data_IF_795567055783
#
_entry.id   IF_795567055783
#
_cell.length_a   1.000
_cell.length_b   1.000
_cell.length_c   1.000
_cell.angle_alpha   90.00
_cell.angle_beta   90.00
_cell.angle_gamma   90.00
#
_symmetry.space_group_name_H-M   'P 1'
#
loop_
_entity.id
_entity.type
_entity.pdbx_description
1 polymer ?
#
# COMPACT_ATOMS: atom_id res chain seq x y z
N UNK A 1 30.64 64.73 23.97
CA UNK A 1 29.89 64.01 24.22
C UNK A 1 29.02 63.10 22.93
N UNK A 2 29.40 63.90 21.93
CA UNK A 2 29.03 63.32 20.65
C UNK A 2 29.59 62.28 20.01
N UNK A 3 31.05 62.11 20.09
CA UNK A 3 31.31 60.83 19.93
C UNK A 3 30.69 59.46 20.76
N UNK A 4 30.21 59.38 21.66
CA UNK A 4 29.74 58.57 22.54
C UNK A 4 28.21 58.13 21.95
N UNK A 5 27.66 58.80 21.40
CA UNK A 5 25.75 58.70 21.05
C UNK A 5 25.55 58.28 19.80
N UNK A 6 27.31 58.53 18.36
CA UNK A 6 27.45 57.84 17.75
C UNK A 6 28.26 56.26 18.01
N UNK A 7 28.62 55.82 18.61
CA UNK A 7 29.05 54.70 18.90
C UNK A 7 27.21 53.94 19.79
N UNK A 8 26.62 54.31 20.44
CA UNK A 8 25.62 53.75 21.05
C UNK A 8 24.42 53.73 19.61
N UNK A 9 24.49 54.34 18.63
CA UNK A 9 23.74 54.47 17.86
C UNK A 9 23.84 53.34 16.40
N UNK A 10 25.45 52.86 16.47
CA UNK A 10 25.83 52.09 15.40
C UNK A 10 25.51 50.85 16.46
N UNK A 11 25.44 50.54 17.41
CA UNK A 11 25.36 49.23 18.33
C UNK A 11 24.24 49.35 18.69
N UNK A 12 23.19 50.00 18.80
CA UNK A 12 21.54 49.79 18.59
C UNK A 12 21.34 49.26 17.05
N UNK A 13 21.88 49.57 15.99
CA UNK A 13 21.21 49.32 14.43
C UNK A 13 21.76 47.77 14.80
N UNK A 14 23.25 47.16 14.96
CA UNK A 14 23.70 45.64 15.19
C UNK A 14 23.01 44.85 15.71
N UNK A 15 21.99 45.12 16.74
CA UNK A 15 20.98 44.03 17.01
C UNK A 15 19.68 44.10 16.42
N UNK A 16 19.32 45.00 15.69
CA UNK A 16 17.93 44.40 14.51
C UNK A 16 18.74 43.31 13.89
N UNK A 17 18.81 42.33 14.09
CA UNK A 17 18.19 41.25 12.72
C UNK A 17 16.80 41.62 12.06
N UNK A 18 16.43 42.41 11.10
CA UNK A 18 14.95 42.55 10.39
C UNK A 18 14.75 41.08 9.86
N UNK A 19 14.33 40.54 10.87
CA UNK A 19 13.70 38.75 10.05
C UNK A 19 12.55 39.53 9.36
N UNK A 20 12.77 39.83 7.73
CA UNK A 20 11.73 39.39 7.21
C UNK A 20 11.16 38.47 7.31
N UNK A 21 9.82 39.16 6.88
CA UNK A 21 8.65 38.21 6.64
C UNK A 21 8.78 37.28 4.86
N UNK A 22 9.41 36.14 5.12
CA UNK A 22 9.49 35.86 3.82
C UNK A 22 7.43 34.95 3.27
N UNK A 23 7.14 34.72 2.29
CA UNK A 23 6.35 34.00 1.95
C UNK A 23 6.54 32.38 1.88
N UNK A 24 5.50 31.30 2.46
CA UNK A 24 5.49 30.14 2.57
C UNK A 24 4.32 29.77 1.42
N UNK A 25 4.11 28.71 0.14
CA UNK A 25 3.05 27.92 -0.20
C UNK A 25 3.64 26.53 0.23
N UNK A 26 2.34 25.86 0.74
CA UNK A 26 2.09 23.97 0.86
C UNK A 26 1.20 23.87 0.19
N UNK A 27 1.37 23.01 -0.93
CA UNK A 27 0.66 22.58 -1.37
C UNK A 27 0.82 20.96 -1.66
N UNK A 28 -0.91 20.31 -1.39
CA UNK A 28 -0.80 18.82 -1.05
C UNK A 28 -1.85 17.77 -2.42
N UNK A 29 -1.49 16.41 -2.72
CA UNK A 29 -2.68 16.29 -3.41
C UNK A 29 -3.79 16.09 -2.72
N UNK A 30 -3.60 15.48 -1.72
CA UNK A 30 -5.01 15.37 -0.56
C UNK A 30 -6.21 17.09 -0.37
N UNK A 31 -7.23 16.42 -0.65
CA UNK A 31 -8.04 17.72 -0.42
C UNK A 31 -8.57 17.78 1.47
N UNK A 32 -7.96 16.89 2.33
CA UNK A 32 -8.46 16.95 3.70
C UNK A 32 -7.06 16.88 4.53
N UNK A 33 -6.11 17.03 3.82
CA UNK A 33 -4.88 16.63 4.70
C UNK A 33 -4.85 18.77 5.76
N UNK A 34 -4.15 18.33 7.15
CA UNK A 34 -4.47 19.39 7.40
C UNK A 34 -2.61 19.55 8.07
N UNK A 35 -1.99 20.82 7.60
CA UNK A 35 -0.80 21.16 7.28
C UNK A 35 -0.94 21.74 8.45
N UNK A 36 0.59 21.65 9.30
CA UNK A 36 0.94 22.24 10.20
C UNK A 36 2.59 22.72 10.48
N UNK A 37 2.75 23.70 10.88
CA UNK A 37 4.14 24.39 11.10
C UNK A 37 4.25 24.36 12.61
N UNK A 38 5.56 23.85 12.97
CA UNK A 38 5.95 23.57 14.30
C UNK A 38 4.71 23.05 15.45
N UNK A 39 3.90 21.97 14.94
CA UNK A 39 2.49 21.59 15.24
C UNK A 39 1.44 22.73 15.84
N UNK A 40 1.07 23.61 15.23
CA UNK A 40 0.59 24.84 14.48
C UNK A 40 -0.16 24.48 13.47
N UNK A 41 -1.69 24.58 13.63
CA UNK A 41 -2.20 24.42 12.31
C UNK A 41 -2.25 25.50 11.37
N UNK A 42 -1.68 25.76 10.23
CA UNK A 42 -1.86 26.49 9.28
C UNK A 42 -2.73 26.55 8.43
N UNK A 43 -3.32 25.73 8.13
CA UNK A 43 -4.56 25.43 7.07
C UNK A 43 -4.61 23.84 6.41
N UNK A 44 -5.64 23.75 5.46
CA UNK A 44 -5.98 22.59 4.97
C UNK A 44 -5.33 22.32 3.57
N UNK A 45 -5.39 21.19 2.97
CA UNK A 45 -4.98 20.83 1.57
C UNK A 45 -4.01 22.13 0.94
N UNK A 46 -4.07 22.94 0.85
CA UNK A 46 -3.81 24.12 0.30
C UNK A 46 -3.22 25.42 0.76
N UNK A 47 -1.95 26.03 1.32
CA UNK A 47 -1.46 27.18 2.06
C UNK A 47 -1.05 27.84 1.06
N UNK A 48 -1.92 28.95 0.85
CA UNK A 48 -1.03 29.99 -0.13
C UNK A 48 -0.84 31.67 0.61
N UNK A 49 0.48 32.26 0.66
CA UNK A 49 1.11 33.11 0.84
C UNK A 49 1.21 33.81 2.48
N UNK A 50 1.52 32.27 2.81
CA UNK A 50 1.79 32.22 4.49
C UNK A 50 3.18 32.78 4.69
N UNK A 51 2.50 34.49 5.36
CA UNK A 51 4.07 35.36 5.87
C UNK A 51 4.64 34.31 7.03
N UNK A 52 5.75 34.07 7.01
CA UNK A 52 6.63 33.47 7.87
C UNK A 52 7.88 34.09 7.86
N UNK A 53 8.45 34.27 9.21
CA UNK A 53 9.91 34.87 9.72
C UNK A 53 10.63 33.91 8.60
N UNK A 54 12.26 34.09 8.63
CA UNK A 54 13.39 33.22 8.58
C UNK A 54 13.62 32.84 9.63
N UNK A 55 14.14 31.11 9.44
CA UNK A 55 14.14 30.16 10.40
C UNK A 55 14.15 28.62 9.72
N UNK A 56 14.64 28.18 10.97
CA UNK A 56 14.10 26.44 10.62
C UNK A 56 12.84 26.35 10.77
N UNK A 57 11.75 25.25 10.63
CA UNK A 57 10.16 25.23 11.07
C UNK A 57 9.91 23.60 10.67
N UNK A 58 9.83 23.09 11.60
CA UNK A 58 8.82 21.41 11.14
C UNK A 58 7.79 21.46 10.36
N UNK A 59 7.82 21.31 9.51
CA UNK A 59 6.50 21.01 8.49
C UNK A 59 5.95 20.37 8.63
N UNK A 60 4.67 19.96 8.84
CA UNK A 60 3.92 18.39 9.21
C UNK A 60 2.73 18.48 8.42
N UNK A 61 2.07 17.63 7.79
CA UNK A 61 1.26 17.32 7.16
C UNK A 61 0.87 15.93 7.36
N UNK A 62 -0.73 15.84 7.75
CA UNK A 62 -1.42 15.13 8.89
C UNK A 62 -2.97 14.76 7.68
N UNK A 63 -3.36 13.31 7.02
CA UNK A 63 -4.27 13.53 6.65
C UNK A 63 -5.18 12.22 7.51
N UNK A 64 -6.66 12.28 7.28
CA UNK A 64 -7.17 11.49 8.58
C UNK A 64 -6.48 10.85 9.52
N UNK A 65 -5.67 11.77 10.62
CA UNK A 65 -5.12 11.72 11.57
C UNK A 65 -3.62 10.71 11.83
N UNK A 66 -2.95 10.11 10.46
CA UNK A 66 -1.75 9.84 9.99
C UNK A 66 -0.55 11.23 9.32
N UNK A 67 0.21 11.34 9.79
CA UNK A 67 1.51 12.03 9.70
C UNK A 67 1.76 11.62 8.16
N UNK A 68 1.55 11.92 6.86
CA UNK A 68 1.91 12.10 5.90
C UNK A 68 3.26 12.80 4.96
N UNK A 69 3.97 13.73 5.87
CA UNK A 69 4.86 14.21 5.50
C UNK A 69 5.34 14.87 6.79
N UNK A 70 6.50 15.22 6.76
CA UNK A 70 6.86 15.57 8.07
C UNK A 70 8.79 16.02 8.60
N UNK A 71 9.57 16.92 7.80
CA UNK A 71 10.18 17.51 7.39
C UNK A 71 10.71 19.18 7.82
N UNK A 72 12.22 19.43 8.62
CA UNK A 72 12.62 20.64 8.55
C UNK A 72 12.79 21.23 7.51
N UNK A 73 12.54 22.25 7.28
CA UNK A 73 12.56 23.39 5.97
C UNK A 73 12.83 24.91 6.80
N UNK A 74 13.60 24.99 5.66
CA UNK A 74 14.65 26.50 5.80
C UNK A 74 14.07 27.52 5.38
N UNK A 75 13.40 28.09 5.34
CA UNK A 75 13.32 29.81 5.41
C UNK A 75 13.87 30.40 5.44
N UNK A 76 14.94 30.67 4.35
CA UNK A 76 15.68 32.04 4.41
C UNK A 76 15.59 33.05 3.00
N UNK A 77 16.11 34.07 3.71
CA UNK A 77 15.88 35.51 3.11
C UNK A 77 16.60 35.52 1.35
N UNK A 78 16.95 34.32 1.07
CA UNK A 78 17.55 33.96 -0.12
C UNK A 78 16.60 34.50 -1.40
N UNK A 79 15.31 33.81 -0.61
CA UNK A 79 13.72 33.09 -1.60
C UNK A 79 12.71 34.16 -1.39
N UNK A 80 12.31 35.06 -2.14
CA UNK A 80 10.80 36.02 -1.64
C UNK A 80 9.50 35.05 -1.36
N UNK A 81 9.84 33.37 -1.97
CA UNK A 81 8.85 32.52 -1.63
C UNK A 81 9.24 31.06 -1.92
N UNK A 82 9.18 30.47 -1.05
CA UNK A 82 9.14 29.09 -0.70
C UNK A 82 8.21 27.91 -1.16
N UNK A 83 8.06 27.75 -2.02
CA UNK A 83 7.26 26.45 -2.52
C UNK A 83 7.43 25.02 -2.37
N UNK A 84 6.46 24.22 -1.49
CA UNK A 84 6.73 22.62 -1.00
C UNK A 84 5.55 22.27 -1.71
N UNK A 85 5.84 21.47 -2.19
CA UNK A 85 4.67 20.54 -2.89
C UNK A 85 4.87 19.21 -2.89
N UNK A 86 4.06 18.73 -1.91
CA UNK A 86 3.79 17.33 -0.86
C UNK A 86 2.63 16.34 -2.25
N UNK A 87 3.44 15.34 -2.79
CA UNK A 87 3.07 14.22 -3.62
C UNK A 87 2.62 13.18 -2.52
N UNK A 88 1.36 12.27 -2.15
CA UNK A 88 1.10 11.59 -1.03
C UNK A 88 1.78 10.46 -1.37
N UNK A 89 1.98 9.96 -2.59
CA UNK A 89 2.29 8.81 -3.15
C UNK A 89 3.74 8.85 -3.29
N UNK A 90 5.00 9.99 -3.52
CA UNK A 90 6.15 10.13 -3.13
C UNK A 90 6.44 10.01 -1.94
N UNK A 91 5.89 10.68 -0.57
CA UNK A 91 6.26 10.34 0.54
C UNK A 91 5.87 8.94 1.33
N UNK A 92 4.87 8.50 0.87
CA UNK A 92 4.67 6.99 1.16
C UNK A 92 5.78 6.58 1.00
N UNK A 93 6.51 6.28 0.33
CA UNK A 93 7.70 5.80 -0.61
C UNK A 93 8.90 5.85 -0.23
N UNK A 94 9.12 7.16 0.86
CA UNK A 94 10.30 7.42 1.77
C UNK A 94 10.20 5.63 2.75
N UNK A 95 11.64 5.80 2.96
CA UNK A 95 11.84 4.41 4.26
C UNK A 95 11.53 5.39 5.14
N UNK A 96 9.92 4.14 6.26
CA UNK A 96 9.19 4.68 6.98
C UNK A 96 9.98 3.74 8.07
N UNK A 97 10.84 4.21 9.27
CA UNK A 97 12.25 3.30 9.72
C UNK A 97 11.10 2.78 11.42
N UNK A 98 9.85 3.61 11.58
CA UNK A 98 8.98 3.31 13.06
C UNK A 98 7.64 2.68 12.30
N UNK A 99 7.85 1.35 12.87
CA UNK A 99 7.16 0.76 12.95
C UNK A 99 5.23 1.04 13.41
N UNK A 100 5.57 1.99 14.14
CA UNK A 100 3.80 2.16 14.33
C UNK A 100 3.73 3.43 13.29
N UNK A 101 4.42 4.06 12.91
CA UNK A 101 3.90 4.87 11.26
C UNK A 101 3.70 3.86 10.18
N UNK A 102 4.34 2.93 10.31
CA UNK A 102 4.52 1.81 9.13
C UNK A 102 3.01 1.16 9.23
N UNK A 103 2.54 0.81 10.58
CA UNK A 103 1.17 0.38 10.76
C UNK A 103 -0.35 1.44 10.09
N UNK A 104 0.17 2.66 10.54
CA UNK A 104 -0.79 4.01 10.21
C UNK A 104 -1.11 3.98 8.79
N UNK A 105 0.12 4.19 8.11
CA UNK A 105 0.44 4.12 6.63
C UNK A 105 -0.33 2.91 6.07
N UNK A 106 -0.16 1.70 6.89
CA UNK A 106 -0.86 0.81 6.15
C UNK A 106 -2.00 0.40 6.14
N UNK A 107 -2.79 1.23 7.38
CA UNK A 107 -3.75 1.40 7.63
C UNK A 107 -5.14 2.13 6.62
N UNK A 108 -4.18 3.43 6.35
CA UNK A 108 -4.26 4.99 5.70
C UNK A 108 -4.44 4.18 4.11
N UNK A 109 -3.29 3.61 3.30
CA UNK A 109 -3.25 2.78 2.16
C UNK A 109 -4.78 1.47 1.44
N UNK A 110 -4.59 0.84 2.51
CA UNK A 110 -5.55 -0.15 3.19
C UNK A 110 -7.06 0.67 3.17
N UNK A 111 -7.70 1.44 3.75
CA UNK A 111 -8.71 2.30 3.78
C UNK A 111 -9.11 3.19 2.56
N UNK A 112 -8.35 3.27 1.75
CA UNK A 112 -8.68 3.50 -0.13
C UNK A 112 -8.23 2.55 -1.21
N UNK A 113 -8.32 1.06 -0.50
CA UNK A 113 -8.83 0.12 -1.13
C UNK A 113 -9.90 -0.28 -1.03
N UNK A 114 -10.34 -0.57 -2.92
CA UNK A 114 -11.68 -1.25 -3.01
C UNK A 114 -11.98 -2.49 -1.59
N UNK A 115 -13.19 -2.67 -1.87
CA UNK A 115 -13.58 -4.17 -0.63
C UNK A 115 -13.66 -5.21 -1.92
N UNK A 116 -13.93 -5.18 -3.03
CA UNK A 116 -14.31 -5.96 -3.76
C UNK A 116 -13.05 -6.95 -4.34
N UNK A 117 -12.68 -8.10 -4.08
CA UNK A 117 -11.62 -8.78 -5.07
C UNK A 117 -11.84 -9.57 -6.25
N UNK A 118 -11.11 -9.78 -7.08
CA UNK A 118 -10.94 -10.91 -8.26
C UNK A 118 -9.45 -11.35 -8.53
N UNK A 119 -9.64 -12.39 -8.62
CA UNK A 119 -7.72 -12.97 -8.97
C UNK A 119 -8.15 -14.34 -9.64
N UNK A 120 -7.09 -14.89 -9.39
CA UNK A 120 -6.02 -16.52 -9.37
C UNK A 120 -5.94 -17.11 -8.45
N UNK A 121 -6.45 -17.86 -7.85
CA UNK A 121 -5.90 -19.43 -7.15
C UNK A 121 -5.04 -20.11 -7.47
N UNK A 122 -3.99 -19.97 -7.29
CA UNK A 122 -2.73 -20.91 -7.81
C UNK A 122 -2.40 -22.20 -6.45
N UNK A 123 -2.97 -23.36 -6.66
CA UNK A 123 -2.44 -24.08 -5.09
C UNK A 123 -2.28 -25.63 -6.02
N UNK A 124 -1.22 -26.31 -6.04
CA UNK A 124 -0.60 -27.31 -6.65
C UNK A 124 -1.24 -28.84 -5.73
N UNK A 125 -1.42 -28.11 -4.44
CA UNK A 125 -1.46 -29.68 -3.53
C UNK A 125 -3.13 -29.25 -3.08
N UNK A 126 -3.96 -28.30 -3.71
CA UNK A 126 -5.32 -28.34 -3.50
C UNK A 126 -5.96 -27.86 -4.80
N UNK A 127 -7.18 -27.57 -4.79
CA UNK A 127 -8.17 -27.31 -5.86
C UNK A 127 -7.48 -25.39 -6.09
N UNK A 128 -7.11 -25.53 -7.43
CA UNK A 128 -6.96 -24.29 -7.84
C UNK A 128 -8.71 -23.53 -8.46
N UNK A 129 -8.57 -22.13 -8.73
CA UNK A 129 -9.32 -21.66 -9.60
C UNK A 129 -9.54 -20.03 -9.68
N UNK A 130 -10.81 -19.29 -9.90
CA UNK A 130 -11.23 -18.06 -10.01
C UNK A 130 -10.86 -17.98 -8.63
N UNK A 131 -10.84 -16.60 -7.92
CA UNK A 131 -10.82 -15.72 -6.64
C UNK A 131 -11.48 -14.74 -6.44
N UNK A 132 -13.05 -14.71 -6.14
CA UNK A 132 -13.36 -13.83 -5.35
C UNK A 132 -13.19 -13.60 -4.04
N UNK A 133 -12.86 -11.99 -3.74
CA UNK A 133 -12.97 -12.51 -2.27
C UNK A 133 -13.73 -10.78 -1.90
N UNK A 134 -14.58 -10.43 -0.64
CA UNK A 134 -15.31 -9.34 -0.39
C UNK A 134 -14.38 -9.18 1.38
N UNK A 135 -14.11 -7.79 1.56
CA UNK A 135 -13.44 -7.47 2.78
C UNK A 135 -14.83 -7.22 3.72
N UNK A 136 -14.82 -7.52 4.60
CA UNK A 136 -16.04 -7.28 5.95
C UNK A 136 -15.02 -7.20 6.70
N UNK A 137 -14.82 -6.06 7.56
CA UNK A 137 -13.65 -5.41 9.15
C UNK A 137 -14.68 -6.36 9.96
N UNK A 138 -13.67 -7.24 10.51
CA UNK A 138 -12.12 -7.98 10.32
C UNK A 138 -12.15 -8.72 9.57
N UNK A 139 -13.08 -9.61 9.26
CA UNK A 139 -13.50 -10.69 8.21
C UNK A 139 -13.21 -10.58 6.52
N UNK A 140 -12.56 -10.75 5.79
CA UNK A 140 -12.36 -11.16 4.32
C UNK A 140 -13.37 -12.91 3.82
N UNK A 141 -14.18 -12.59 3.13
CA UNK A 141 -14.67 -13.72 2.64
C UNK A 141 -14.27 -14.10 1.33
N UNK A 142 -13.96 -15.23 1.00
CA UNK A 142 -12.99 -14.95 -0.44
C UNK A 142 -13.74 -16.80 -0.68
N UNK A 143 -14.04 -16.92 -1.85
CA UNK A 143 -14.65 -17.75 -3.18
C UNK A 143 -13.59 -17.94 -3.79
N UNK A 144 -12.98 -19.59 -3.77
CA UNK A 144 -13.00 -19.96 -5.10
C UNK A 144 -13.45 -21.02 -6.03
N UNK A 145 -13.45 -20.54 -7.36
CA UNK A 145 -14.25 -21.34 -8.22
C UNK A 145 -13.59 -21.77 -9.44
N UNK A 146 -14.08 -22.84 -9.82
CA UNK A 146 -13.46 -23.00 -11.43
C UNK A 146 -14.87 -24.31 -12.20
N UNK A 147 -15.06 -23.39 -13.27
CA UNK A 147 -16.18 -24.70 -14.22
C UNK A 147 -15.51 -24.51 -15.27
N UNK A 148 -15.20 -25.77 -15.37
CA UNK A 148 -14.90 -26.28 -17.30
C UNK A 148 -15.50 -27.85 -17.54
N UNK A 149 -16.32 -27.68 -18.35
CA UNK A 149 -16.93 -29.06 -19.28
C UNK A 149 -16.59 -29.21 -20.47
N UNK A 150 -16.77 -30.39 -21.11
CA UNK A 150 -16.40 -30.53 -22.58
C UNK A 150 -16.92 -31.94 -22.55
N UNK A 151 -17.09 -32.66 -23.55
CA UNK A 151 -17.49 -33.84 -24.50
C UNK A 151 -17.31 -35.61 -23.30
N UNK A 152 -15.50 -35.16 -22.70
CA UNK A 152 -14.52 -35.81 -22.22
C UNK A 152 -14.42 -35.65 -20.74
N UNK A 153 -14.71 -34.30 -20.44
CA UNK A 153 -14.27 -34.18 -18.90
C UNK A 153 -15.24 -32.83 -18.80
N UNK A 154 -15.36 -33.29 -17.19
CA UNK A 154 -15.75 -32.22 -16.50
C UNK A 154 -15.26 -32.41 -15.25
N UNK A 155 -14.92 -30.70 -15.26
CA UNK A 155 -14.13 -29.66 -13.65
C UNK A 155 -14.79 -29.06 -13.43
N UNK A 156 -15.67 -29.23 -11.57
CA UNK A 156 -15.86 -28.43 -11.15
C UNK A 156 -15.49 -27.86 -9.84
N UNK A 157 -14.96 -26.54 -9.27
CA UNK A 157 -14.36 -26.91 -8.11
C UNK A 157 -15.01 -25.25 -7.43
N UNK A 158 -15.56 -25.65 -6.13
CA UNK A 158 -16.46 -24.25 -5.27
C UNK A 158 -15.91 -24.23 -4.13
N UNK A 159 -15.58 -23.20 -3.21
CA UNK A 159 -15.47 -23.65 -2.42
C UNK A 159 -15.27 -22.21 -1.32
N UNK A 160 -15.53 -21.83 0.05
CA UNK A 160 -15.56 -20.75 0.84
C UNK A 160 -14.55 -20.97 1.83
N UNK A 161 -14.12 -19.64 2.02
CA UNK A 161 -12.83 -19.29 3.17
C UNK A 161 -13.21 -18.24 3.61
N UNK A 162 -13.09 -17.96 5.41
CA UNK A 162 -13.15 -16.73 6.28
C UNK A 162 -11.62 -16.88 6.24
N UNK A 163 -11.46 -15.25 5.84
CA UNK A 163 -9.70 -14.78 6.38
C UNK A 163 -9.29 -13.85 7.34
N UNK A 164 -8.73 -14.05 8.09
CA UNK A 164 -8.46 -12.44 9.15
C UNK A 164 -7.19 -12.28 9.15
N UNK A 165 -7.17 -11.08 8.45
CA UNK A 165 -5.55 -10.18 8.32
C UNK A 165 -5.62 -9.63 9.40
N UNK A 166 -3.70 -9.92 9.93
CA UNK A 166 -4.15 -9.41 11.78
C UNK A 166 -2.63 -8.87 11.69
N UNK A 167 -1.69 -8.55 10.78
CA UNK A 167 -0.26 -7.85 10.61
C UNK A 167 -0.05 -7.34 9.58
N UNK A 168 -0.33 -5.67 9.22
CA UNK A 168 -0.20 -4.78 8.19
C UNK A 168 0.80 -3.79 8.29
N UNK A 169 1.66 -4.10 7.59
CA UNK A 169 3.35 -3.07 7.58
C UNK A 169 3.49 -2.56 6.19
N UNK A 170 3.80 -1.32 6.34
CA UNK A 170 3.66 -0.52 5.03
C UNK A 170 5.63 -0.13 5.02
N UNK A 171 6.06 -0.55 4.17
CA UNK A 171 7.20 -0.43 3.60
C UNK A 171 7.62 0.28 2.29
N UNK A 172 9.07 0.78 2.06
CA UNK A 172 9.51 1.28 0.74
C UNK A 172 9.16 1.29 -0.94
N UNK A 173 8.91 -0.23 -0.11
CA UNK A 173 8.44 -1.01 -1.65
C UNK A 173 7.36 -1.86 -1.82
N UNK A 174 6.87 -1.94 -0.25
CA UNK A 174 6.05 -2.87 -0.32
C UNK A 174 4.96 -2.48 0.80
N UNK A 175 3.13 -2.70 0.40
CA UNK A 175 2.42 -2.75 1.17
C UNK A 175 2.17 -4.36 1.77
N UNK A 176 2.56 -4.73 3.11
CA UNK A 176 2.37 -5.88 2.75
C UNK A 176 0.93 -6.52 4.55
N UNK A 177 0.62 -7.60 4.25
CA UNK A 177 -0.40 -7.86 4.94
C UNK A 177 0.15 -9.56 5.48
N UNK A 178 -0.23 -10.23 6.90
CA UNK A 178 0.07 -11.13 7.22
C UNK A 178 -1.96 -11.52 7.41
N UNK A 179 -2.14 -12.87 7.01
CA UNK A 179 -3.36 -13.67 7.87
C UNK A 179 -3.45 -14.76 7.70
N UNK A 180 -4.46 -15.01 8.59
CA UNK A 180 -4.79 -16.56 8.17
C UNK A 180 -6.10 -17.14 8.55
N UNK A 181 -6.71 -18.08 8.55
CA UNK A 181 -8.36 -18.69 7.94
C UNK A 181 -8.22 -19.83 8.40
N UNK A 182 -9.93 -20.19 8.08
CA UNK A 182 -10.42 -21.76 7.64
C UNK A 182 -10.83 -22.02 6.57
N UNK A 183 -10.95 -22.58 5.65
CA UNK A 183 -11.47 -22.84 4.45
C UNK A 183 -11.73 -24.63 4.20
N UNK A 184 -13.33 -24.37 3.24
CA UNK A 184 -13.31 -25.75 2.86
C UNK A 184 -13.66 -25.66 0.94
N UNK A 185 -13.32 -26.47 0.60
CA UNK A 185 -12.78 -26.79 -0.97
C UNK A 185 -13.26 -27.90 -1.67
N UNK A 186 -14.58 -27.89 -2.16
CA UNK A 186 -15.11 -29.02 -2.71
C UNK A 186 -14.65 -29.06 -4.10
N UNK A 187 -14.38 -30.27 -4.96
CA UNK A 187 -14.02 -30.46 -6.51
C UNK A 187 -14.75 -31.73 -7.18
N UNK A 188 -15.33 -31.93 -8.31
CA UNK A 188 -15.46 -33.21 -8.80
C UNK A 188 -14.57 -32.75 -9.93
N UNK A 189 -13.15 -33.46 -10.11
CA UNK A 189 -13.00 -34.05 -11.26
C UNK A 189 -12.98 -35.21 -12.05
N UNK A 190 -14.08 -35.13 -13.33
CA UNK A 190 -14.26 -35.98 -14.03
C UNK A 190 -14.70 -37.35 -13.39
N UNK A 191 -15.65 -37.23 -12.15
CA UNK A 191 -16.52 -38.09 -10.94
C UNK A 191 -15.55 -38.15 -10.20
N UNK A 192 -14.38 -37.54 -9.70
CA UNK A 192 -13.67 -37.62 -8.62
C UNK A 192 -13.55 -36.92 -7.71
N UNK A 193 -14.48 -36.77 -7.00
CA UNK A 193 -14.57 -35.85 -5.73
C UNK A 193 -13.23 -35.98 -4.73
N UNK A 194 -12.97 -34.65 -4.77
CA UNK A 194 -12.27 -34.28 -3.76
C UNK A 194 -12.66 -32.98 -3.01
N UNK A 195 -12.17 -33.14 -1.34
CA UNK A 195 -13.01 -32.10 -0.08
C UNK A 195 -11.88 -31.78 0.24
N UNK A 196 -11.44 -30.42 0.26
CA UNK A 196 -10.07 -29.86 0.95
C UNK A 196 -10.59 -28.67 2.49
N UNK A 197 -10.40 -29.25 3.17
CA UNK A 197 -10.28 -28.56 4.49
C UNK A 197 -8.96 -27.75 4.90
N UNK A 198 -9.42 -26.83 4.66
CA UNK A 198 -7.97 -25.85 4.64
C UNK A 198 -7.52 -24.83 6.20
N UNK A 199 -6.41 -24.69 6.67
CA UNK A 199 -5.85 -23.91 7.65
C UNK A 199 -4.72 -22.63 6.67
N UNK A 200 -4.99 -21.94 6.33
CA UNK A 200 -3.88 -21.33 5.72
C UNK A 200 -3.05 -20.03 6.48
N UNK A 201 -1.97 -19.81 6.31
CA UNK A 201 -1.63 -18.68 6.84
C UNK A 201 -0.37 -17.98 5.35
N UNK A 202 -0.93 -17.12 5.01
CA UNK A 202 -0.72 -16.56 4.19
C UNK A 202 0.23 -14.44 4.45
N UNK A 203 0.88 -14.61 3.13
CA UNK A 203 0.96 -12.94 3.23
C UNK A 203 0.75 -12.51 1.95
N UNK A 204 -0.31 -11.17 1.92
CA UNK A 204 -0.67 -10.56 0.69
C UNK A 204 0.54 -9.22 0.43
N UNK A 205 0.58 -8.96 -0.61
CA UNK A 205 1.43 -8.01 -0.86
C UNK A 205 1.16 -6.98 -2.08
N UNK A 206 1.15 -5.75 -2.27
CA UNK A 206 0.62 -4.67 -3.19
C UNK A 206 2.58 -4.27 -3.83
N UNK A 207 2.89 -4.02 -4.64
CA UNK A 207 4.08 -3.47 -4.85
C UNK A 207 3.82 -2.25 -5.55
N UNK A 208 5.02 -1.17 -5.04
CA UNK A 208 4.60 0.08 -4.63
C UNK A 208 5.40 1.08 -6.05
N UNK A 209 6.51 0.50 -6.42
CA UNK A 209 6.64 1.07 -7.60
C UNK A 209 6.20 0.23 -9.20
N UNK A 210 6.30 1.80 -9.68
CA UNK A 210 6.07 1.25 -11.53
C UNK A 210 7.27 0.27 -11.49
N UNK A 211 7.32 -1.20 -11.88
CA UNK A 211 8.51 -2.07 -11.67
C UNK A 211 8.56 -1.11 -13.25
N UNK A 212 9.85 -0.53 -14.05
CA UNK A 212 10.73 -0.14 -14.65
C UNK A 212 9.80 -1.04 -16.12
N UNK A 213 9.31 -0.35 -17.04
CA UNK A 213 8.59 -1.28 -18.15
C UNK A 213 10.10 -2.45 -18.78
N UNK A 214 9.51 -3.32 -19.00
CA UNK A 214 10.14 -4.49 -19.87
C UNK A 214 10.41 -3.78 -20.90
N UNK A 215 11.94 -3.65 -21.57
CA UNK A 215 12.49 -3.14 -22.92
C UNK A 215 11.57 -3.72 -23.93
N UNK A 216 11.50 -2.67 -24.86
CA UNK A 216 10.81 -3.40 -25.95
C UNK A 216 11.40 -4.99 -26.91
N UNK A 217 12.30 -4.91 -26.67
CA UNK A 217 13.09 -6.37 -27.22
C UNK A 217 12.59 -7.33 -26.98
N UNK A 218 11.80 -7.65 -25.13
CA UNK A 218 11.23 -7.97 -24.28
C UNK A 218 10.33 -8.79 -24.95
N UNK A 219 9.17 -7.76 -25.67
CA UNK A 219 8.09 -8.32 -26.85
C UNK A 219 8.86 -9.42 -27.27
N UNK A 220 9.78 -9.26 -28.06
CA UNK A 220 10.15 -9.86 -29.68
C UNK A 220 10.85 -11.12 -29.33
N UNK A 221 11.00 -11.75 -27.52
CA UNK A 221 11.83 -12.51 -27.52
C UNK A 221 10.79 -13.65 -26.10
N UNK A 222 9.87 -12.90 -25.59
CA UNK A 222 9.10 -13.13 -24.66
C UNK A 222 7.76 -12.37 -24.49
N UNK A 223 7.11 -12.16 -26.09
CA UNK A 223 5.94 -11.67 -25.94
C UNK A 223 4.93 -11.30 -25.20
N UNK A 224 4.36 -12.92 -24.55
CA UNK A 224 3.18 -12.86 -23.53
C UNK A 224 3.78 -12.36 -22.37
N UNK A 225 5.18 -13.17 -21.81
CA UNK A 225 5.39 -12.65 -20.47
C UNK A 225 5.92 -11.50 -20.24
N UNK A 226 6.60 -10.35 -21.04
CA UNK A 226 6.47 -9.44 -21.17
C UNK A 226 5.57 -8.19 -21.17
N UNK A 227 4.42 -8.68 -22.13
CA UNK A 227 3.37 -8.23 -21.76
C UNK A 227 2.21 -8.22 -20.48
N UNK A 228 2.64 -9.74 -20.05
CA UNK A 228 1.93 -9.84 -18.58
C UNK A 228 2.51 -8.66 -17.46
N UNK A 229 4.36 -8.79 -17.75
CA UNK A 229 4.68 -8.71 -16.74
C UNK A 229 4.57 -6.76 -16.94
N UNK A 230 3.92 -5.88 -17.90
CA UNK A 230 4.03 -4.76 -18.07
C UNK A 230 3.05 -4.25 -17.59
N UNK A 231 1.92 -5.16 -17.87
CA UNK A 231 0.00 -5.48 -17.46
C UNK A 231 0.57 -5.15 -16.12
N UNK A 232 1.06 -5.76 -15.25
CA UNK A 232 1.31 -6.43 -13.62
C UNK A 232 1.96 -5.10 -13.37
N UNK A 233 2.84 -4.52 -13.87
CA UNK A 233 3.54 -3.29 -13.10
C UNK A 233 2.76 -2.06 -13.38
N UNK A 234 1.85 -1.78 -13.67
CA UNK A 234 1.21 -0.32 -13.84
C UNK A 234 -0.29 -0.47 -13.58
N UNK A 235 -0.82 -1.67 -12.85
CA UNK A 235 -2.42 -1.74 -11.97
C UNK A 235 -2.21 -1.24 -11.00
N UNK A 236 -2.66 -0.26 -10.37
CA UNK A 236 -2.86 0.32 -9.12
C UNK A 236 -4.49 -0.24 -8.63
N UNK A 237 -4.32 -0.96 -7.50
CA UNK A 237 -5.19 -2.09 -7.00
C UNK A 237 -5.00 -3.33 -7.08
N UNK A 238 -3.71 -3.68 -7.77
CA UNK A 238 -3.45 -5.12 -7.54
C UNK A 238 -2.66 -5.42 -6.96
N UNK A 239 -2.97 -6.48 -5.95
CA UNK A 239 -2.36 -7.68 -5.27
C UNK A 239 -1.93 -8.89 -4.98
N UNK A 240 -0.54 -9.10 -4.87
CA UNK A 240 0.06 -11.05 -4.62
C UNK A 240 -0.25 -11.56 -3.91
N UNK A 241 -0.55 -12.64 -3.53
CA UNK A 241 -0.21 -13.52 -2.37
C UNK A 241 0.49 -14.75 -2.51
N UNK A 242 1.01 -14.96 -1.28
CA UNK A 242 1.59 -16.06 -1.08
C UNK A 242 1.55 -17.01 -0.05
N UNK A 243 0.76 -18.26 0.20
CA UNK A 243 0.35 -18.77 1.14
C UNK A 243 1.07 -19.96 1.43
N UNK A 244 0.82 -20.38 2.57
CA UNK A 244 1.06 -21.83 3.40
C UNK A 244 0.05 -22.53 4.42
N UNK A 245 -0.18 -23.43 4.62
CA UNK A 245 -0.89 -23.76 5.91
C UNK A 245 -1.24 -25.33 5.60
N UNK A 246 -2.03 -25.88 6.52
CA UNK A 246 -2.53 -26.85 7.04
C UNK A 246 -3.40 -26.88 5.96
N UNK A 247 -3.86 -28.72 5.56
CA UNK A 247 -4.83 -29.04 4.28
C UNK A 247 -4.80 -30.23 4.89
N UNK A 248 -6.30 -30.75 5.10
CA UNK A 248 -6.98 -32.27 5.02
C UNK A 248 -7.50 -32.01 3.50
N UNK A 249 -7.03 -33.14 2.68
CA UNK A 249 -7.92 -33.48 1.04
C UNK A 249 -8.04 -34.95 1.61
N UNK A 250 -9.45 -35.19 0.91
CA UNK A 250 -10.07 -37.03 1.45
C UNK A 250 -10.76 -36.50 -0.02
N UNK A 251 -10.81 -37.48 -0.53
CA UNK A 251 -10.89 -38.20 -2.31
C UNK A 251 -12.05 -39.08 -2.60
N UNK A 252 -13.03 -39.14 -3.25
CA UNK A 252 -13.21 -40.75 -3.50
C UNK A 252 -12.22 -41.70 -3.67
N UNK A 253 -10.84 -41.04 -4.33
CA UNK A 253 -10.15 -42.03 -5.01
C UNK A 253 -8.95 -42.16 -3.70
N UNK A 254 -9.00 -43.02 -2.58
CA UNK A 254 -8.02 -43.50 -1.45
C UNK A 254 -6.71 -42.77 -1.32
N UNK A 255 -6.12 -42.96 -2.58
CA UNK A 255 -4.94 -42.76 -3.82
C UNK A 255 -4.42 -41.51 -3.21
N UNK A 256 -5.46 -40.40 -3.57
CA UNK A 256 -5.16 -38.96 -3.35
C UNK A 256 -6.10 -38.20 -2.10
N UNK A 257 -6.08 -39.04 -1.00
CA UNK A 257 -6.19 -38.45 0.42
C UNK A 257 -4.52 -37.89 0.57
N UNK A 258 -4.96 -36.68 1.14
CA UNK A 258 -3.92 -36.29 1.57
C UNK A 258 -3.54 -34.89 2.62
N UNK A 259 -2.64 -35.32 3.79
CA UNK A 259 -2.65 -34.37 4.84
C UNK A 259 -1.58 -33.60 5.23
N UNK A 260 -1.38 -32.68 4.98
CA UNK A 260 -0.34 -31.95 5.55
C UNK A 260 0.30 -30.53 4.70
N UNK A 261 1.09 -29.96 4.45
CA UNK A 261 1.37 -28.58 4.17
C UNK A 261 0.81 -28.14 2.80
N UNK A 262 -0.41 -27.20 2.51
CA UNK A 262 -0.25 -26.95 1.41
C UNK A 262 0.80 -25.79 0.86
N UNK A 263 0.80 -25.29 -0.68
CA UNK A 263 1.17 -24.20 -1.09
C UNK A 263 0.37 -23.22 -1.79
N UNK A 264 0.05 -21.77 -1.90
CA UNK A 264 -0.76 -21.57 -2.77
C UNK A 264 0.00 -20.56 -3.40
N UNK A 265 -0.65 -20.21 -4.26
CA UNK A 265 0.02 -18.32 -4.85
C UNK A 265 -1.16 -17.70 -5.74
N UNK A 266 -0.73 -16.58 -5.92
CA UNK A 266 -2.16 -16.09 -6.83
C UNK A 266 -1.90 -14.09 -6.92
N UNK A 267 -2.67 -13.55 -7.85
CA UNK A 267 -3.06 -12.16 -7.76
C UNK A 267 -4.39 -12.01 -7.54
N UNK A 268 -4.61 -10.90 -7.57
CA UNK A 268 -6.18 -10.18 -7.19
C UNK A 268 -6.37 -8.80 -7.09
N UNK A 269 -7.07 -8.28 -8.40
CA UNK A 269 -7.58 -6.78 -8.30
C UNK A 269 -8.32 -6.45 -7.66
N UNK A 270 -8.68 -5.08 -6.63
CA UNK A 270 -9.21 -4.44 -5.54
C UNK A 270 -10.14 -4.07 -6.68
N UNK A 271 -11.25 -3.44 -6.76
CA UNK A 271 -12.04 -2.59 -7.13
C UNK A 271 -12.76 -1.55 -6.14
#
# INVERSE_FOLDING_TARGET
MIKYIFCIATFIFSLFTFNYAEILNVVTDSDTALIKLNKVDIGISVVTNYKIKTGTYLLTVEDNGAEIYSELIEITNDQEVTTISIKLDNQLAKEVIDSKKQKQFASYALGKKGDLGLGFYMAPTSLSGLKLSYDIDPLTIQTIFWLSQSNTSRYFVGGIRFINYFNNQYTKHTLFRLYSGLGYIYGDLNGTIETNTEIPFGAEFKLRQQLPKAPIWSYLIFSYMALGYNLMASIDGLFYFVETGLTLTESTNNDNDYTGLKFALGLKYYF
#
